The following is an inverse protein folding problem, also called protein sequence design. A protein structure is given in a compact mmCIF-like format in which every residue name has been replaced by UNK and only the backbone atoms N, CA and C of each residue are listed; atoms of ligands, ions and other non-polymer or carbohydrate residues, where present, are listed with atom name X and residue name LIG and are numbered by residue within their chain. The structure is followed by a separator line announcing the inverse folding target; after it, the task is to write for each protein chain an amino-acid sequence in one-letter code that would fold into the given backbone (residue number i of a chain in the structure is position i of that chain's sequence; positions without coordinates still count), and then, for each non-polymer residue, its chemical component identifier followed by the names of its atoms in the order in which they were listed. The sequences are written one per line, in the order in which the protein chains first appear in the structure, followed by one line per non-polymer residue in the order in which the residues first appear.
data_IF_851410009349
#
_entry.id   IF_851410009349
#
_cell.length_a   1.000
_cell.length_b   1.000
_cell.length_c   1.000
_cell.angle_alpha   90.00
_cell.angle_beta   90.00
_cell.angle_gamma   90.00
#
_symmetry.space_group_name_H-M   'P 1'
#
loop_
_entity.id
_entity.type
_entity.pdbx_description
1 polymer ?
#
# COMPACT_ATOMS: atom_id res chain seq x y z
N UNK A 1 35.91 88.91 -32.44
CA UNK A 1 36.03 88.63 -31.10
C UNK A 1 34.79 89.31 -30.14
N UNK A 2 34.43 88.43 -29.31
CA UNK A 2 32.94 88.53 -28.55
C UNK A 2 31.94 87.50 -29.69
N UNK A 3 31.34 86.61 -28.55
CA UNK A 3 30.94 86.33 -27.51
C UNK A 3 30.52 84.65 -27.45
N UNK A 4 31.49 84.04 -26.79
CA UNK A 4 31.49 82.60 -27.03
C UNK A 4 31.19 82.33 -25.59
N UNK A 5 29.79 82.37 -25.44
CA UNK A 5 29.00 82.14 -23.83
C UNK A 5 27.79 81.76 -24.14
N UNK A 6 27.26 80.92 -25.14
CA UNK A 6 26.11 80.19 -25.11
C UNK A 6 26.19 79.03 -24.72
N UNK A 7 25.61 78.96 -22.94
CA UNK A 7 25.68 78.01 -21.96
C UNK A 7 24.44 76.97 -22.97
N UNK A 8 25.05 75.92 -23.46
CA UNK A 8 24.40 74.86 -24.08
C UNK A 8 23.33 73.85 -23.21
N UNK A 9 21.95 74.53 -23.12
CA UNK A 9 21.01 74.38 -22.36
C UNK A 9 20.97 72.94 -22.34
N UNK A 10 20.94 71.82 -23.75
CA UNK A 10 20.86 70.40 -23.22
C UNK A 10 21.47 69.99 -22.84
N UNK A 11 22.63 70.70 -22.55
CA UNK A 11 24.24 69.80 -21.52
C UNK A 11 23.32 70.35 -19.76
N UNK A 12 22.91 71.17 -20.07
CA UNK A 12 22.65 71.47 -18.42
C UNK A 12 21.41 71.00 -17.86
N UNK A 13 20.50 70.52 -18.82
CA UNK A 13 18.85 69.79 -18.66
C UNK A 13 19.50 68.01 -18.15
N UNK A 14 20.70 67.58 -18.86
CA UNK A 14 20.90 66.63 -18.55
C UNK A 14 21.81 66.56 -17.55
N UNK A 15 22.70 67.08 -17.01
CA UNK A 15 23.11 67.20 -15.73
C UNK A 15 22.16 67.42 -13.93
N UNK A 16 20.78 67.49 -14.63
CA UNK A 16 19.73 67.00 -13.74
C UNK A 16 19.22 65.37 -13.82
N UNK A 17 19.35 64.96 -12.96
CA UNK A 17 18.55 63.82 -12.48
C UNK A 17 17.04 63.73 -12.84
N UNK A 18 16.02 63.06 -13.36
CA UNK A 18 14.71 62.76 -13.72
C UNK A 18 14.15 62.22 -12.65
N UNK A 19 13.39 62.83 -11.96
CA UNK A 19 12.53 62.16 -11.03
C UNK A 19 10.91 61.81 -11.23
N UNK A 20 10.62 60.90 -10.44
CA UNK A 20 8.86 60.36 -10.87
C UNK A 20 8.24 60.81 -10.12
N UNK A 21 7.23 61.37 -10.81
CA UNK A 21 6.19 62.21 -10.27
C UNK A 21 5.34 61.84 -9.27
N UNK A 22 5.11 59.81 -9.21
CA UNK A 22 4.90 59.03 -7.73
C UNK A 22 5.87 59.61 -6.81
N UNK A 23 6.80 59.47 -7.05
CA UNK A 23 7.58 60.09 -5.75
C UNK A 23 8.35 58.46 -4.73
N UNK A 24 8.15 58.53 -4.02
CA UNK A 24 8.29 57.55 -3.21
C UNK A 24 6.49 56.05 -3.24
N UNK A 25 5.70 56.75 -3.62
CA UNK A 25 4.43 55.87 -3.97
C UNK A 25 4.39 55.20 -5.61
N UNK A 26 6.00 55.09 -5.90
CA UNK A 26 6.26 54.19 -7.26
C UNK A 26 6.02 52.70 -6.70
N UNK A 27 5.97 51.56 -6.85
CA UNK A 27 6.34 50.57 -6.90
C UNK A 27 7.85 49.92 -6.68
N UNK A 28 8.92 50.27 -5.85
CA UNK A 28 9.99 49.75 -6.19
C UNK A 28 10.08 48.61 -5.72
N UNK A 29 9.74 48.22 -5.24
CA UNK A 29 9.71 46.28 -4.79
C UNK A 29 8.59 45.21 -5.11
N UNK A 30 9.15 44.36 -6.40
CA UNK A 30 8.28 43.65 -7.15
C UNK A 30 8.90 42.78 -5.88
N UNK A 31 8.03 41.81 -5.30
CA UNK A 31 8.15 40.44 -4.52
C UNK A 31 8.73 39.29 -5.39
N UNK A 32 9.68 38.88 -4.65
CA UNK A 32 10.46 37.88 -5.32
C UNK A 32 10.04 36.96 -5.97
N UNK A 33 10.68 35.97 -6.66
CA UNK A 33 9.88 35.01 -7.54
C UNK A 33 10.05 33.87 -6.17
N UNK A 34 9.37 33.48 -5.87
CA UNK A 34 9.47 32.13 -4.70
C UNK A 34 9.86 30.72 -5.17
N UNK A 35 10.50 30.33 -5.24
CA UNK A 35 11.57 29.09 -5.74
C UNK A 35 10.74 28.02 -4.63
N UNK A 36 9.63 27.66 -5.05
CA UNK A 36 9.28 25.81 -4.39
C UNK A 36 10.55 25.16 -4.34
N UNK A 37 11.27 24.97 -4.58
CA UNK A 37 12.34 23.88 -4.05
C UNK A 37 12.56 23.90 -2.75
N UNK A 38 12.55 24.68 -1.80
CA UNK A 38 12.58 24.59 -0.25
C UNK A 38 11.79 23.76 0.18
N UNK A 39 10.52 24.46 0.32
CA UNK A 39 9.02 24.16 0.76
C UNK A 39 8.61 22.56 0.67
N UNK A 40 8.51 22.04 -0.54
CA UNK A 40 8.64 20.87 -1.33
C UNK A 40 9.80 20.68 -1.64
N UNK A 41 10.05 19.50 -0.91
CA UNK A 41 11.39 18.68 -1.70
C UNK A 41 11.55 18.39 -3.45
N UNK A 42 11.99 18.67 -4.34
CA UNK A 42 11.98 18.21 -5.52
C UNK A 42 11.97 16.49 -5.23
N UNK A 43 12.49 16.06 -4.40
CA UNK A 43 12.79 14.16 -3.82
C UNK A 43 11.46 14.09 -3.48
N UNK A 44 9.60 14.80 -3.66
CA UNK A 44 8.93 13.78 -3.12
C UNK A 44 8.78 12.69 -4.13
N UNK A 45 9.73 12.14 -3.79
CA UNK A 45 9.80 10.74 -4.52
C UNK A 45 8.69 9.87 -4.72
N UNK A 46 7.57 9.78 -4.81
CA UNK A 46 6.66 8.66 -4.80
C UNK A 46 7.86 7.44 -4.33
N UNK A 47 7.26 6.68 -3.54
CA UNK A 47 8.11 5.22 -3.27
C UNK A 47 7.57 4.27 -4.77
N UNK A 48 8.49 3.76 -5.22
CA UNK A 48 8.21 3.01 -6.13
C UNK A 48 7.39 1.91 -5.71
N UNK A 49 6.62 1.34 -5.70
CA UNK A 49 5.55 0.42 -5.41
C UNK A 49 6.83 -0.93 -5.69
N UNK A 50 6.67 -1.39 -4.85
CA UNK A 50 7.69 -2.63 -4.50
C UNK A 50 6.20 -4.08 -5.89
N UNK A 51 7.22 -5.14 -6.37
CA UNK A 51 6.20 -5.94 -7.21
C UNK A 51 5.49 -6.24 -6.16
N UNK A 52 3.74 -5.68 -6.38
CA UNK A 52 2.89 -6.73 -5.57
C UNK A 52 2.96 -8.04 -5.64
N UNK A 53 2.59 -8.45 -6.81
CA UNK A 53 2.58 -10.07 -7.26
C UNK A 53 3.70 -10.85 -6.49
N UNK A 54 5.30 -10.46 -6.39
CA UNK A 54 6.12 -11.11 -5.27
C UNK A 54 5.70 -11.09 -4.31
N UNK A 55 4.47 -9.98 -3.68
CA UNK A 55 4.59 -10.43 -2.27
C UNK A 55 3.41 -11.23 -2.07
N UNK A 56 2.11 -11.13 -3.24
CA UNK A 56 1.24 -11.85 -2.54
C UNK A 56 0.50 -13.00 -2.93
N UNK A 57 1.74 -13.33 -4.17
CA UNK A 57 1.28 -14.85 -4.61
C UNK A 57 1.91 -15.92 -4.02
N UNK A 58 2.58 -15.81 -3.12
CA UNK A 58 3.27 -17.09 -2.17
C UNK A 58 2.26 -17.05 -0.90
N UNK A 59 1.34 -16.01 -0.52
CA UNK A 59 0.32 -16.18 0.46
C UNK A 59 -0.67 -16.88 0.23
N UNK A 60 -0.91 -16.51 -1.23
CA UNK A 60 -2.06 -17.12 -2.04
C UNK A 60 -2.18 -18.84 -1.84
N UNK A 61 -0.93 -19.09 -2.67
CA UNK A 61 -0.75 -20.32 -2.62
C UNK A 61 -0.13 -20.79 -1.49
N UNK A 62 0.09 -20.62 -0.05
CA UNK A 62 0.06 -20.90 0.91
C UNK A 62 -1.64 -21.22 1.51
N UNK A 63 -2.49 -20.16 1.44
CA UNK A 63 -4.04 -20.40 1.61
C UNK A 63 -4.75 -21.43 0.91
N UNK A 64 -3.76 -21.84 -0.49
CA UNK A 64 -4.75 -22.77 -1.21
C UNK A 64 -4.32 -24.15 -0.54
N UNK A 65 -3.28 -24.07 -0.68
CA UNK A 65 -2.05 -25.29 0.13
C UNK A 65 -3.34 -25.96 1.71
N UNK A 66 -3.62 -25.31 2.30
CA UNK A 66 -4.18 -25.08 3.66
C UNK A 66 -5.42 -25.63 3.51
N UNK A 67 -6.29 -24.91 2.41
CA UNK A 67 -7.80 -25.34 1.61
C UNK A 67 -7.66 -26.75 1.14
N UNK A 68 -6.51 -27.13 0.38
CA UNK A 68 -6.49 -28.43 -0.12
C UNK A 68 -6.11 -29.51 0.87
N UNK A 69 -5.25 -29.38 2.07
CA UNK A 69 -4.68 -30.16 3.32
C UNK A 69 -6.70 -30.32 4.17
N UNK A 70 -7.31 -29.11 4.48
CA UNK A 70 -8.18 -29.25 4.83
C UNK A 70 -9.63 -29.92 4.18
N UNK A 71 -9.28 -30.32 2.75
CA UNK A 71 -10.44 -31.04 1.85
C UNK A 71 -9.96 -32.18 2.03
N UNK A 72 -8.55 -32.67 2.10
CA UNK A 72 -8.10 -33.92 2.49
C UNK A 72 -8.59 -34.61 3.53
N UNK A 73 -8.03 -34.04 4.92
CA UNK A 73 -8.67 -34.40 6.02
C UNK A 73 -10.55 -34.61 5.90
N UNK A 74 -10.90 -33.73 5.42
CA UNK A 74 -12.35 -34.18 5.42
C UNK A 74 -12.99 -35.72 4.91
N UNK A 75 -12.04 -35.96 4.04
CA UNK A 75 -12.37 -37.50 2.76
C UNK A 75 -11.74 -38.66 3.72
N UNK A 76 -10.53 -37.95 4.31
CA UNK A 76 -9.57 -39.15 5.30
C UNK A 76 -10.69 -40.08 5.58
N UNK A 77 -11.34 -39.64 6.74
CA UNK A 77 -12.46 -40.39 7.74
C UNK A 77 -13.72 -41.64 7.08
N UNK A 78 -13.92 -40.65 5.75
CA UNK A 78 -14.70 -41.87 4.33
C UNK A 78 -14.18 -43.15 4.39
N UNK A 79 -12.27 -42.66 4.01
CA UNK A 79 -11.89 -43.64 3.00
C UNK A 79 -11.34 -44.72 4.34
N UNK A 80 -11.40 -44.12 5.62
CA UNK A 80 -10.73 -45.06 7.00
C UNK A 80 -11.90 -46.11 7.35
N UNK A 81 -13.05 -45.24 7.18
CA UNK A 81 -14.56 -46.46 7.51
C UNK A 81 -14.62 -47.34 6.48
N UNK A 82 -14.58 -46.81 4.93
CA UNK A 82 -14.85 -47.86 3.73
C UNK A 82 -13.83 -49.06 4.14
N UNK A 83 -12.39 -48.57 4.28
CA UNK A 83 -11.29 -49.67 4.44
C UNK A 83 -11.65 -50.45 5.58
N UNK A 84 -12.04 -49.95 6.81
CA UNK A 84 -12.45 -50.54 7.83
C UNK A 84 -13.67 -51.61 8.28
N UNK A 85 -14.57 -51.06 6.93
CA UNK A 85 -15.93 -52.04 6.54
C UNK A 85 -15.58 -53.14 6.23
N UNK A 86 -14.88 -52.84 4.85
CA UNK A 86 -14.53 -53.94 4.15
C UNK A 86 -13.17 -54.89 4.85
N UNK A 87 -12.30 -54.45 5.26
CA UNK A 87 -11.26 -55.52 5.90
C UNK A 87 -12.20 -56.40 7.27
N UNK A 88 -12.54 -55.42 8.28
CA UNK A 88 -12.68 -56.16 9.84
C UNK A 88 -14.20 -56.56 9.81
N UNK A 89 -15.00 -55.49 9.17
CA UNK A 89 -16.73 -55.61 9.43
C UNK A 89 -17.01 -56.82 8.62
N UNK A 90 -16.82 -56.80 7.43
CA UNK A 90 -16.95 -58.10 6.43
C UNK A 90 -16.83 -59.67 6.86
N UNK A 91 -15.76 -59.35 7.52
CA UNK A 91 -15.76 -61.13 7.77
C UNK A 91 -16.23 -61.29 9.63
N UNK A 92 -16.72 -60.62 9.86
CA UNK A 92 -17.23 -60.93 11.34
C UNK A 92 -19.20 -61.39 11.14
N UNK A 93 -19.41 -62.53 11.17
CA UNK A 93 -20.61 -63.35 10.95
C UNK A 93 -21.86 -62.09 11.75
N UNK A 94 -22.79 -61.88 11.07
CA UNK A 94 -24.25 -61.07 11.40
C UNK A 94 -24.12 -61.24 12.96
N UNK A 95 -24.56 -62.28 13.31
CA UNK A 95 -24.69 -62.58 14.80
C UNK A 95 -24.28 -62.16 15.81
N UNK A 96 -22.91 -61.58 15.87
CA UNK A 96 -21.80 -61.37 16.69
C UNK A 96 -22.01 -59.21 16.69
N UNK A 97 -22.86 -59.07 15.62
CA UNK A 97 -22.77 -57.08 15.10
C UNK A 97 -23.93 -56.83 15.74
N UNK A 98 -25.28 -57.50 15.99
CA UNK A 98 -25.98 -57.09 17.33
C UNK A 98 -25.93 -57.12 18.14
N UNK A 99 -24.70 -57.74 18.70
CA UNK A 99 -23.90 -57.28 20.28
C UNK A 99 -23.66 -56.43 20.76
N UNK A 100 -23.91 -55.34 20.97
CA UNK A 100 -23.44 -53.67 21.42
C UNK A 100 -22.98 -53.93 22.38
N UNK A 101 -21.84 -55.05 22.59
CA UNK A 101 -20.71 -54.87 23.67
C UNK A 101 -19.42 -54.69 23.37
N UNK A 102 -19.07 -54.44 22.16
CA UNK A 102 -17.53 -54.40 21.57
C UNK A 102 -17.28 -52.75 20.58
N UNK A 103 -18.59 -52.02 20.64
CA UNK A 103 -18.32 -50.78 20.32
C UNK A 103 -17.85 -49.64 21.52
N UNK A 104 -16.61 -49.20 21.25
CA UNK A 104 -16.32 -47.54 22.00
C UNK A 104 -17.66 -46.99 22.28
N UNK A 105 -18.13 -46.49 23.95
CA UNK A 105 -18.95 -45.46 23.71
C UNK A 105 -18.52 -43.97 23.57
N UNK A 106 -19.37 -43.92 22.75
CA UNK A 106 -18.66 -42.51 22.12
C UNK A 106 -19.15 -41.31 23.69
N UNK A 107 -17.37 -41.30 24.31
CA UNK A 107 -17.38 -40.15 24.98
C UNK A 107 -17.92 -38.88 23.94
N UNK A 108 -18.72 -38.10 24.92
CA UNK A 108 -19.63 -36.98 24.01
C UNK A 108 -18.43 -36.19 24.29
N UNK A 109 -18.00 -35.18 23.93
CA UNK A 109 -17.14 -33.63 24.26
C UNK A 109 -18.08 -32.95 25.09
N UNK A 110 -17.45 -32.87 26.31
CA UNK A 110 -17.77 -32.08 27.37
C UNK A 110 -17.51 -30.70 26.90
N UNK A 111 -18.60 -30.09 26.76
CA UNK A 111 -18.36 -28.31 26.47
C UNK A 111 -18.11 -27.99 27.74
N UNK A 112 -16.67 -27.81 27.97
CA UNK A 112 -16.16 -26.77 29.11
C UNK A 112 -15.88 -25.37 28.74
N UNK A 113 -17.23 -24.65 29.44
CA UNK A 113 -17.46 -23.33 29.25
C UNK A 113 -15.93 -22.77 30.27
#
# INVERSE_FOLDING_TARGET
MSSENGINYQDLLRKIPLYNSYGTNYPKQIPPKLELHEIVPLNYKLQPLPPLNEIFDPWIEQCDKLLNECKEYKEEPRKFEEFYFKKYLSQIPPSLLDRKVLSPNKISPTNNI
#
